data_IF_881423705269
#
_entry.id   IF_881423705269
#
_cell.length_a   1.000
_cell.length_b   1.000
_cell.length_c   1.000
_cell.angle_alpha   90.00
_cell.angle_beta   90.00
_cell.angle_gamma   90.00
#
_symmetry.space_group_name_H-M   'P 1'
#
loop_
_entity.id
_entity.type
_entity.pdbx_description
1 polymer ?
#
# COMPACT_ATOMS: atom_id res chain seq x y z
N UNK A 1 29.38 -12.06 9.52
CA UNK A 1 29.21 -11.79 9.94
C UNK A 1 27.94 -11.94 10.46
N UNK A 2 27.24 -11.31 11.73
CA UNK A 2 25.84 -11.38 11.62
C UNK A 2 24.98 -10.47 11.01
N UNK A 3 25.42 -10.66 9.87
CA UNK A 3 24.35 -10.35 9.07
C UNK A 3 23.29 -11.53 8.85
N UNK A 4 24.04 -12.71 8.41
CA UNK A 4 23.19 -13.74 7.51
C UNK A 4 22.48 -14.84 8.97
N UNK A 5 22.26 -13.75 10.24
CA UNK A 5 21.64 -14.83 11.35
C UNK A 5 20.58 -13.52 11.05
N UNK A 6 20.56 -12.22 10.76
CA UNK A 6 19.84 -11.42 11.58
C UNK A 6 18.11 -11.81 10.19
N UNK A 7 18.98 -12.65 8.61
CA UNK A 7 18.37 -12.25 7.64
C UNK A 7 17.42 -13.65 8.24
N UNK A 8 18.02 -14.48 8.50
CA UNK A 8 17.20 -15.79 8.92
C UNK A 8 16.19 -15.69 9.94
N UNK A 9 16.31 -14.60 10.77
CA UNK A 9 15.06 -14.43 12.12
C UNK A 9 13.95 -13.53 10.94
N UNK A 10 13.90 -12.19 9.85
CA UNK A 10 13.90 -11.36 9.54
C UNK A 10 12.52 -12.42 8.65
N UNK A 11 12.85 -13.30 8.31
CA UNK A 11 11.82 -13.90 7.29
C UNK A 11 10.31 -14.10 8.00
N UNK A 12 10.63 -14.06 9.10
CA UNK A 12 8.96 -14.16 10.34
C UNK A 12 8.75 -12.61 10.72
N UNK A 13 9.85 -11.86 10.39
CA UNK A 13 8.85 -10.15 10.45
C UNK A 13 8.52 -9.54 9.04
N UNK A 14 7.27 -9.07 8.45
CA UNK A 14 7.19 -8.45 7.42
C UNK A 14 8.13 -7.19 7.71
N UNK A 15 7.91 -7.02 6.41
CA UNK A 15 9.17 -5.70 5.60
C UNK A 15 8.47 -4.41 6.21
N UNK A 16 9.18 -3.59 6.68
CA UNK A 16 8.54 -2.24 6.89
C UNK A 16 9.27 -1.07 6.33
N UNK A 17 9.45 -0.47 5.31
CA UNK A 17 10.47 0.05 4.76
C UNK A 17 10.19 1.85 5.55
N UNK A 18 11.43 2.60 6.09
CA UNK A 18 11.58 3.47 6.73
C UNK A 18 10.91 4.69 6.20
N UNK A 19 11.26 4.88 5.21
CA UNK A 19 10.75 5.93 4.14
C UNK A 19 9.25 6.13 3.73
N UNK A 20 8.28 5.45 3.89
CA UNK A 20 7.14 5.34 3.31
C UNK A 20 6.03 5.72 4.57
N UNK A 21 4.66 6.22 4.13
CA UNK A 21 3.81 6.36 5.60
C UNK A 21 2.67 4.86 5.06
N UNK A 22 2.50 5.26 6.45
CA UNK A 22 1.48 3.47 6.25
C UNK A 22 -0.12 4.17 7.31
N UNK A 23 -1.43 3.18 6.55
CA UNK A 23 -2.24 3.24 7.49
C UNK A 23 -2.98 2.36 8.33
N UNK A 24 -3.78 2.04 8.80
CA UNK A 24 -4.38 1.08 9.76
C UNK A 24 -4.44 0.54 9.22
N UNK A 25 -5.04 0.34 7.60
CA UNK A 25 -6.20 -0.97 6.75
C UNK A 25 -4.54 -1.20 6.50
N UNK A 26 -3.25 -1.14 6.68
CA UNK A 26 -2.35 -1.94 5.75
C UNK A 26 -1.60 -1.27 4.71
N UNK A 27 -1.94 -0.38 4.17
CA UNK A 27 -1.31 0.01 3.10
C UNK A 27 -0.44 0.65 3.24
N UNK A 28 0.14 1.29 1.85
CA UNK A 28 1.68 1.93 2.54
C UNK A 28 1.01 3.44 1.40
N UNK A 29 2.04 4.84 1.53
CA UNK A 29 1.77 5.28 0.56
C UNK A 29 3.30 6.11 0.63
N UNK A 30 4.09 6.42 -0.56
CA UNK A 30 5.05 7.18 -1.26
C UNK A 30 5.03 8.40 -1.49
N UNK A 31 5.63 9.35 -1.49
CA UNK A 31 5.38 10.57 -1.94
C UNK A 31 5.96 10.23 -3.42
N UNK A 32 5.44 10.97 -4.55
CA UNK A 32 6.48 10.95 -5.64
C UNK A 32 6.65 12.07 -6.85
N UNK A 33 5.77 13.47 -5.72
CA UNK A 33 5.76 14.27 -6.40
C UNK A 33 5.66 15.39 -5.54
N UNK A 34 5.24 16.91 -5.87
CA UNK A 34 4.91 18.06 -4.83
C UNK A 34 3.58 17.73 -4.41
N UNK A 35 3.02 16.90 -5.55
CA UNK A 35 1.27 16.69 -4.79
C UNK A 35 0.55 15.72 -5.10
N UNK A 36 1.77 14.39 -5.85
CA UNK A 36 1.27 13.15 -5.97
C UNK A 36 1.51 12.14 -4.94
N UNK A 37 1.53 11.15 -5.16
CA UNK A 37 1.77 9.70 -4.19
C UNK A 37 1.01 8.18 -4.36
N UNK A 38 1.98 7.34 -4.18
CA UNK A 38 2.09 6.23 -4.58
C UNK A 38 1.38 5.37 -3.56
N UNK A 39 0.46 4.33 -3.60
CA UNK A 39 -0.54 3.94 -2.85
C UNK A 39 -0.21 2.67 -3.77
N UNK A 40 -0.03 1.21 -2.07
CA UNK A 40 0.11 0.03 -2.37
C UNK A 40 -0.43 -1.01 -0.81
N UNK A 41 -0.21 -1.94 -0.77
CA UNK A 41 -0.79 -3.30 0.34
C UNK A 41 0.80 -2.89 1.06
N UNK A 42 0.72 -3.35 2.20
CA UNK A 42 2.19 -3.75 2.68
C UNK A 42 2.28 -5.17 2.59
N UNK A 43 3.75 -5.58 3.03
CA UNK A 43 3.69 -6.72 3.23
C UNK A 43 3.61 -7.52 3.73
N UNK A 44 2.80 -7.00 5.42
CA UNK A 44 2.44 -7.99 6.34
C UNK A 44 0.52 -8.13 6.03
N UNK A 45 -0.12 -7.07 4.97
CA UNK A 45 -0.90 -7.18 3.95
C UNK A 45 -1.15 -8.32 3.33
N UNK A 46 -0.39 -7.95 2.37
CA UNK A 46 -0.15 -9.22 1.49
C UNK A 46 -0.05 -10.73 1.76
N UNK A 47 0.72 -10.86 2.99
CA UNK A 47 1.17 -11.92 4.20
C UNK A 47 0.00 -12.38 4.49
N UNK A 48 -0.98 -11.62 5.28
CA UNK A 48 -2.28 -11.93 5.46
C UNK A 48 -3.07 -12.64 4.58
N UNK A 49 -3.36 -12.04 3.27
CA UNK A 49 -3.92 -12.17 2.53
C UNK A 49 -3.98 -13.70 1.66
N UNK A 50 -2.82 -14.00 1.61
CA UNK A 50 -2.57 -15.27 0.50
C UNK A 50 -2.42 -14.78 -0.82
N UNK A 51 -2.22 -15.46 -1.69
CA UNK A 51 -2.43 -15.39 -2.51
C UNK A 51 -3.40 -14.59 -3.73
N UNK A 52 -2.87 -13.64 -4.58
CA UNK A 52 -3.53 -12.63 -4.39
C UNK A 52 -3.81 -13.46 -6.35
N UNK A 53 -5.29 -12.82 -6.06
CA UNK A 53 -5.88 -13.98 -7.92
C UNK A 53 -6.03 -12.81 -8.45
N UNK A 54 -6.63 -11.71 -8.03
CA UNK A 54 -7.39 -10.64 -9.06
C UNK A 54 -7.32 -8.95 -7.99
N UNK A 55 -7.48 -8.12 -8.44
CA UNK A 55 -7.52 -6.51 -8.26
C UNK A 55 -8.34 -6.02 -9.25
N UNK A 56 -8.92 -5.42 -8.25
CA UNK A 56 -9.89 -4.56 -8.69
C UNK A 56 -9.77 -2.61 -8.41
N UNK A 57 -9.76 -1.95 -9.39
CA UNK A 57 -8.64 -0.80 -9.42
C UNK A 57 -9.89 0.26 -10.16
N UNK A 58 -9.64 1.22 -9.53
CA UNK A 58 -10.74 2.71 -10.08
C UNK A 58 -9.87 3.34 -10.98
N UNK A 59 -10.95 3.74 -11.89
CA UNK A 59 -10.99 4.78 -13.14
C UNK A 59 -9.74 5.58 -13.20
N UNK A 60 -8.47 5.98 -13.95
CA UNK A 60 -8.44 6.90 -13.94
C UNK A 60 -9.39 8.18 -14.43
N UNK A 61 -8.92 9.23 -13.18
CA UNK A 61 -9.54 10.53 -13.06
C UNK A 61 -10.85 10.37 -12.24
N UNK A 62 -10.93 9.13 -11.40
CA UNK A 62 -11.96 8.89 -10.72
C UNK A 62 -11.52 10.02 -9.26
N UNK A 63 -12.50 10.18 -8.24
CA UNK A 63 -11.91 10.89 -7.02
C UNK A 63 -12.37 10.08 -6.20
N UNK A 64 -11.19 9.37 -5.36
CA UNK A 64 -11.59 9.04 -4.04
C UNK A 64 -11.78 9.52 -2.40
N UNK A 65 -11.79 9.24 -1.53
CA UNK A 65 -12.13 9.66 -0.09
C UNK A 65 -11.50 9.36 0.61
N UNK A 66 -10.78 9.83 1.70
CA UNK A 66 -9.87 9.28 3.04
C UNK A 66 -11.19 8.49 3.56
N UNK A 67 -10.63 7.00 3.88
CA UNK A 67 -11.38 6.09 4.40
C UNK A 67 -12.27 5.50 3.42
N UNK A 68 -12.74 5.63 2.18
CA UNK A 68 -13.81 5.05 1.46
C UNK A 68 -13.09 4.20 1.26
N UNK A 69 -13.67 2.67 0.12
CA UNK A 69 -12.98 1.83 -0.13
C UNK A 69 -12.66 2.48 -1.75
N UNK A 70 -11.81 2.20 -2.39
CA UNK A 70 -11.41 2.39 -3.65
C UNK A 70 -10.97 1.43 -4.52
N UNK A 71 -11.31 0.24 -4.18
CA UNK A 71 -11.06 -1.46 -4.78
C UNK A 71 -10.88 -2.05 -4.16
N UNK A 72 -10.58 -3.21 -4.45
CA UNK A 72 -10.46 -4.73 -4.16
C UNK A 72 -9.57 -5.56 -4.43
N UNK A 73 -8.81 -6.25 -3.73
CA UNK A 73 -8.28 -7.21 -3.67
C UNK A 73 -8.20 -8.48 -3.36
N UNK A 74 -8.72 -9.65 -4.27
CA UNK A 74 -9.10 -11.01 -4.00
C UNK A 74 -7.64 -12.01 -4.13
N UNK A 75 -8.10 -12.64 -2.74
CA UNK A 75 -7.36 -13.53 -2.98
C UNK A 75 -7.93 -15.23 -2.78
N UNK A 76 -6.62 -16.20 -2.67
CA UNK A 76 -7.23 -17.76 -2.24
C UNK A 76 -8.30 -17.78 -1.12
N UNK A 77 -8.20 -16.64 -0.39
CA UNK A 77 -8.95 -17.29 0.99
C UNK A 77 -10.10 -15.97 1.26
N UNK A 78 -9.70 -15.03 0.46
CA UNK A 78 -10.71 -13.79 0.96
C UNK A 78 -11.05 -13.10 -0.04
N UNK A 79 -11.64 -11.99 0.17
CA UNK A 79 -11.85 -10.35 -0.59
C UNK A 79 -11.44 -9.32 0.45
N UNK A 80 -10.82 -8.44 0.30
CA UNK A 80 -9.97 -7.36 1.25
C UNK A 80 -10.20 -6.12 0.65
N UNK A 81 -11.55 -5.15 0.91
CA UNK A 81 -11.75 -3.43 0.61
C UNK A 81 -9.87 -3.01 0.28
N UNK A 82 -10.00 -2.21 -0.23
CA UNK A 82 -8.82 -1.25 -0.47
C UNK A 82 -9.42 0.25 0.16
N UNK A 83 -8.47 0.53 0.69
CA UNK A 83 -9.19 2.21 1.15
C UNK A 83 -8.35 3.54 0.96
N UNK A 84 -8.82 4.52 0.87
CA UNK A 84 -8.22 5.60 0.14
C UNK A 84 -7.44 6.22 1.43
N UNK A 85 -6.48 6.31 1.57
CA UNK A 85 -5.11 7.15 2.51
C UNK A 85 -5.56 8.68 2.78
N UNK A 86 -5.85 9.07 1.86
CA UNK A 86 -5.93 10.71 2.01
C UNK A 86 -7.29 10.57 0.37
N UNK A 87 -7.81 12.09 0.56
CA UNK A 87 -8.96 12.17 -0.52
C UNK A 87 -8.06 12.89 -1.62
N UNK A 88 -8.21 12.52 -3.06
CA UNK A 88 -7.42 12.99 -4.04
C UNK A 88 -8.22 12.31 -5.03
N UNK A 89 -7.84 12.55 -6.18
CA UNK A 89 -8.08 11.94 -7.41
C UNK A 89 -6.66 11.46 -7.90
N UNK A 90 -7.67 10.08 -8.59
CA UNK A 90 -6.59 8.63 -9.31
C UNK A 90 -6.19 9.20 -10.89
N UNK A 91 -4.71 9.55 -10.85
CA UNK A 91 -4.29 9.97 -11.77
C UNK A 91 -3.52 8.83 -12.75
N UNK A 92 -3.25 7.87 -12.07
CA UNK A 92 -2.53 6.36 -12.91
C UNK A 92 -2.80 5.38 -12.07
N UNK A 93 -3.45 3.86 -12.69
CA UNK A 93 -3.36 2.67 -11.75
C UNK A 93 -2.39 1.58 -12.62
N UNK A 94 -2.18 0.55 -11.69
CA UNK A 94 -0.98 -0.11 -11.80
C UNK A 94 -1.62 -1.24 -13.53
N UNK A 95 -1.50 -1.20 -14.48
CA UNK A 95 -1.98 -1.93 -15.30
C UNK A 95 -1.39 -3.16 -15.22
N UNK A 96 -0.70 -3.38 -14.76
CA UNK A 96 0.20 -4.82 -14.62
C UNK A 96 -0.86 -6.05 -13.89
N UNK A 97 -1.12 -5.40 -13.01
CA UNK A 97 -1.94 -6.08 -12.05
C UNK A 97 -3.04 -6.64 -13.05
N UNK A 98 -3.74 -6.52 -13.95
CA UNK A 98 -4.62 -7.14 -14.49
C UNK A 98 -4.08 -8.22 -14.71
N UNK A 99 -2.52 -8.51 -15.70
CA UNK A 99 -2.29 -9.66 -16.02
C UNK A 99 -1.53 -10.76 -14.93
N UNK A 100 -1.20 -9.85 -13.65
CA UNK A 100 -0.14 -10.37 -12.80
C UNK A 100 -0.64 -9.75 -11.81
N UNK A 101 -1.42 -10.05 -10.72
CA UNK A 101 -2.23 -9.97 -9.74
C UNK A 101 -1.30 -10.14 -8.44
N UNK A 102 -0.50 -11.47 -8.69
CA UNK A 102 0.69 -12.04 -7.70
C UNK A 102 1.87 -11.30 -7.53
N UNK A 103 2.02 -9.72 -8.61
CA UNK A 103 3.10 -9.05 -8.21
C UNK A 103 2.98 -8.33 -7.16
N UNK A 104 1.72 -8.09 -6.07
CA UNK A 104 1.17 -7.61 -5.12
C UNK A 104 1.82 -8.59 -3.77
N UNK A 105 1.99 -9.31 -4.34
CA UNK A 105 2.70 -10.56 -2.85
C UNK A 105 4.31 -10.88 -3.30
N UNK A 106 4.69 -10.28 -4.25
CA UNK A 106 5.93 -10.87 -5.04
C UNK A 106 6.59 -9.65 -4.18
N UNK A 107 6.42 -8.23 -4.62
CA UNK A 107 6.96 -7.15 -4.61
C UNK A 107 5.89 -6.17 -4.39
N UNK A 108 5.15 -5.70 -2.95
CA UNK A 108 4.15 -5.12 -2.62
C UNK A 108 4.94 -3.52 -2.70
N UNK A 109 5.88 -3.81 -2.57
CA UNK A 109 6.48 -2.07 -2.59
C UNK A 109 7.20 -1.86 -3.94
N UNK A 110 7.08 -2.20 -4.83
CA UNK A 110 8.26 -2.06 -6.09
C UNK A 110 6.59 -2.45 -7.12
N UNK A 111 6.84 -3.37 -7.83
CA UNK A 111 5.96 -3.44 -9.12
C UNK A 111 4.61 -3.83 -8.74
N UNK A 112 4.08 -4.19 -7.12
CA UNK A 112 2.79 -4.74 -6.68
C UNK A 112 1.69 -2.95 -6.26
N UNK A 113 1.98 -2.12 -6.69
CA UNK A 113 1.79 -0.94 -6.21
C UNK A 113 0.86 -0.81 -6.87
N UNK A 114 -0.53 -0.24 -6.07
CA UNK A 114 -2.04 -0.01 -6.75
C UNK A 114 -2.26 1.13 -7.41
N UNK A 115 -2.34 1.85 -7.08
CA UNK A 115 -2.60 3.20 -7.75
C UNK A 115 -1.70 4.67 -7.84
N UNK A 116 -1.43 5.88 -8.52
CA UNK A 116 -1.19 7.27 -8.21
C UNK A 116 -2.42 7.76 -7.81
N UNK A 117 -1.80 8.56 -6.82
CA UNK A 117 -3.00 9.89 -6.39
C UNK A 117 -2.75 11.00 -6.26
N UNK A 118 -3.39 12.18 -6.76
CA UNK A 118 -3.19 13.56 -6.92
C UNK A 118 -3.93 14.47 -5.70
N UNK A 119 -3.55 14.67 -4.86
CA UNK A 119 -3.93 15.55 -3.57
C UNK A 119 -3.83 17.34 -4.51
N UNK A 120 -4.43 17.81 -4.18
CA UNK A 120 -4.22 19.32 -4.07
C UNK A 120 -3.38 19.44 -3.57
N UNK A 121 -2.53 20.67 -3.79
CA UNK A 121 -1.35 21.23 -3.44
C UNK A 121 -0.84 21.48 -2.27
N UNK A 122 -1.35 22.12 -1.33
CA UNK A 122 -1.32 22.36 -0.04
C UNK A 122 -1.94 21.45 0.72
N UNK A 123 -2.79 20.32 0.62
CA UNK A 123 -3.20 19.01 1.25
C UNK A 123 -2.47 18.15 1.26
N UNK A 124 -1.29 18.11 0.73
CA UNK A 124 -0.57 16.70 0.58
C UNK A 124 0.18 16.36 1.74
N UNK A 125 0.69 17.45 2.47
CA UNK A 125 1.33 17.56 3.60
C UNK A 125 0.18 17.36 4.82
N UNK A 126 -0.94 17.85 4.99
CA UNK A 126 -1.59 17.93 5.86
C UNK A 126 -2.02 16.12 6.04
N UNK A 127 -2.46 15.73 4.56
CA UNK A 127 -3.00 14.49 4.60
C UNK A 127 -1.71 13.22 4.99
N UNK A 128 -0.42 13.81 4.79
CA UNK A 128 0.72 12.65 4.92
C UNK A 128 0.52 12.18 6.66
N UNK A 129 0.30 14.09 7.16
CA UNK A 129 0.92 13.87 8.52
C UNK A 129 0.00 13.30 9.53
N UNK A 130 -1.65 13.07 8.87
CA UNK A 130 -2.49 11.64 9.79
C UNK A 130 -1.66 10.69 9.33
N UNK A 131 -1.42 10.18 8.90
CA UNK A 131 -0.63 8.67 8.42
C UNK A 131 0.61 8.15 9.59
N UNK A 132 0.23 6.84 9.23
CA UNK A 132 1.63 6.45 10.73
C UNK A 132 2.93 6.56 9.76
N UNK A 133 3.68 6.30 10.35
CA UNK A 133 5.53 6.59 9.87
C UNK A 133 5.73 4.66 9.95
N UNK A 134 6.95 4.36 9.56
CA UNK A 134 7.48 3.06 9.64
C UNK A 134 7.10 2.73 11.05
N UNK A 135 7.42 3.73 12.36
CA UNK A 135 7.76 2.67 13.27
C UNK A 135 6.20 2.94 14.23
N UNK A 136 5.44 3.78 13.40
CA UNK A 136 3.89 3.60 14.32
C UNK A 136 3.71 2.49 13.83
N UNK A 137 3.37 1.82 12.32
CA UNK A 137 3.02 0.69 11.75
C UNK A 137 3.68 -0.52 12.27
N UNK A 138 4.77 -0.14 12.27
CA UNK A 138 4.90 -1.13 13.23
C UNK A 138 4.59 -2.10 14.75
N UNK A 139 4.31 -1.08 14.95
CA UNK A 139 3.65 -0.98 16.84
C UNK A 139 2.49 -1.22 16.75
N UNK A 140 1.77 -1.15 15.29
CA UNK A 140 0.12 -2.04 15.05
C UNK A 140 0.43 -3.12 14.65
N UNK A 141 1.67 -3.66 13.95
CA UNK A 141 1.62 -4.93 13.75
C UNK A 141 2.29 -6.03 14.45
N UNK A 142 3.12 -5.86 15.49
CA UNK A 142 3.48 -6.60 16.19
C UNK A 142 2.88 -7.22 17.28
N UNK A 143 2.06 -7.02 17.64
CA UNK A 143 1.68 -7.21 18.60
C UNK A 143 1.39 -9.26 19.04
#
# INVERSE_FOLDING_TARGET
MSTCLSLSMRSAVSEIPADLYYTEEHEWVQRTGDDTVRVGITDYAQSALGDVVFVQLPDVGADVSAGESFGEVESTKSVSDLYAPVSAKVVAVNGDLEANPQLVNSDPYGEGWLIDLQIDGSSLDDGLRGLLDADGYRATVTE
#
